data_IF_816320095892
#
_entry.id   IF_816320095892
#
_cell.length_a   1.000
_cell.length_b   1.000
_cell.length_c   1.000
_cell.angle_alpha   90.00
_cell.angle_beta   90.00
_cell.angle_gamma   90.00
#
_symmetry.space_group_name_H-M   'P 1'
#
loop_
_entity.id
_entity.type
_entity.pdbx_description
1 polymer ?
#
# COMPACT_ATOMS: atom_id res chain seq x y z
N UNK A 1 15.22 -1.96 7.63
CA UNK A 1 13.82 -1.30 6.90
C UNK A 1 13.44 -2.25 7.62
N UNK A 2 13.19 -3.65 7.35
CA UNK A 2 12.47 -4.61 8.10
C UNK A 2 12.34 -4.98 9.36
N UNK A 3 12.90 -4.53 10.27
CA UNK A 3 12.74 -4.49 11.96
C UNK A 3 11.60 -2.95 12.10
N UNK A 4 11.74 -1.97 11.81
CA UNK A 4 11.43 -1.21 11.47
C UNK A 4 10.38 -0.72 11.24
N UNK A 5 9.66 -1.61 9.91
CA UNK A 5 8.61 -1.96 9.64
C UNK A 5 7.68 -2.86 10.43
N UNK A 6 7.96 -3.82 10.83
CA UNK A 6 7.42 -4.39 11.65
C UNK A 6 7.16 -4.09 12.93
N UNK A 7 7.91 -3.05 13.40
CA UNK A 7 7.64 -2.86 14.67
C UNK A 7 6.41 -1.39 14.54
N UNK A 8 6.54 -1.09 13.65
CA UNK A 8 5.47 0.28 13.89
C UNK A 8 3.73 -0.78 13.11
N UNK A 9 3.78 -1.44 12.61
CA UNK A 9 2.81 -2.31 12.49
C UNK A 9 2.40 -2.56 14.13
N UNK A 10 3.15 -3.31 14.62
CA UNK A 10 3.08 -3.37 16.13
C UNK A 10 2.31 -2.32 17.12
N UNK A 11 3.27 -1.74 16.74
CA UNK A 11 2.77 0.05 17.72
C UNK A 11 1.65 0.16 17.34
N UNK A 12 0.98 0.18 16.08
CA UNK A 12 0.00 0.42 15.88
C UNK A 12 -1.33 -0.37 16.26
N UNK A 13 -0.87 -1.37 17.20
CA UNK A 13 -2.01 -2.37 17.47
C UNK A 13 -2.19 -3.55 16.23
N UNK A 14 -0.68 -3.84 15.56
CA UNK A 14 -1.00 -5.04 14.24
C UNK A 14 -0.27 -6.02 14.63
N UNK A 15 -0.08 -6.89 13.87
CA UNK A 15 0.25 -8.12 14.07
C UNK A 15 1.67 -7.76 14.26
N UNK A 16 2.55 -8.86 15.52
CA UNK A 16 4.30 -9.02 14.96
C UNK A 16 4.52 -10.07 14.84
N UNK A 17 5.71 -10.05 14.50
CA UNK A 17 5.98 -11.29 13.20
C UNK A 17 7.77 -11.55 13.04
N UNK A 18 8.59 -12.39 13.14
CA UNK A 18 9.64 -12.49 13.57
C UNK A 18 10.73 -11.75 11.88
N UNK A 19 10.94 -10.66 11.74
CA UNK A 19 11.67 -10.26 11.13
C UNK A 19 12.86 -11.26 10.51
N UNK A 20 13.32 -11.85 9.20
CA UNK A 20 14.56 -12.29 8.59
C UNK A 20 15.41 -11.08 8.66
N UNK A 21 16.82 -11.20 8.92
CA UNK A 21 17.79 -10.50 9.15
C UNK A 21 19.02 -11.25 8.25
N UNK A 22 19.89 -10.45 8.22
CA UNK A 22 21.49 -10.60 7.87
C UNK A 22 21.68 -9.59 6.09
N UNK A 23 20.04 -9.18 5.51
CA UNK A 23 20.56 -8.23 4.44
C UNK A 23 21.71 -7.36 4.63
N UNK A 24 21.84 -7.23 3.33
CA UNK A 24 23.27 -6.22 3.27
C UNK A 24 22.58 -5.05 2.03
N UNK A 25 23.41 -4.25 2.59
CA UNK A 25 22.91 -2.69 1.31
C UNK A 25 23.11 -2.80 -0.04
N UNK A 26 22.61 -2.30 -1.11
CA UNK A 26 22.83 -2.22 -2.10
C UNK A 26 24.27 -0.47 -2.78
N UNK A 27 25.29 -1.26 -3.86
CA UNK A 27 26.30 -0.19 -3.96
C UNK A 27 25.48 0.65 -4.57
N UNK A 28 24.71 0.48 -5.30
CA UNK A 28 24.20 1.66 -6.58
C UNK A 28 22.83 1.81 -6.04
N UNK A 29 21.76 3.01 -7.12
CA UNK A 29 20.22 3.04 -6.78
C UNK A 29 20.23 3.05 -7.89
N UNK A 30 18.77 2.80 -8.78
CA UNK A 30 18.11 2.81 -9.55
C UNK A 30 16.72 3.78 -9.47
N UNK A 31 16.78 5.12 -10.32
CA UNK A 31 16.01 6.11 -10.48
C UNK A 31 14.48 5.44 -11.22
N UNK A 32 15.50 5.05 -12.33
CA UNK A 32 15.10 4.77 -13.66
C UNK A 32 14.20 3.34 -13.19
N UNK A 33 14.78 2.32 -12.09
CA UNK A 33 14.06 1.40 -12.02
C UNK A 33 12.95 1.72 -11.09
N UNK A 34 13.05 2.52 -10.00
CA UNK A 34 11.91 3.22 -8.90
C UNK A 34 10.54 3.48 -10.02
N UNK A 35 10.87 4.86 -10.91
CA UNK A 35 9.77 5.29 -11.58
C UNK A 35 8.97 3.82 -12.48
N UNK A 36 9.66 3.09 -12.34
CA UNK A 36 8.95 1.87 -13.59
C UNK A 36 8.29 0.78 -12.85
N UNK A 37 9.34 0.32 -11.12
CA UNK A 37 8.50 -0.63 -10.72
C UNK A 37 7.62 -0.22 -9.49
N UNK A 38 7.64 0.92 -9.09
CA UNK A 38 6.30 1.23 -8.08
C UNK A 38 5.18 1.57 -8.38
N UNK A 39 4.41 1.13 -8.44
CA UNK A 39 2.72 1.26 -8.11
C UNK A 39 2.63 2.72 -7.93
N UNK A 40 1.40 3.52 -8.94
CA UNK A 40 0.91 4.38 -8.78
C UNK A 40 -0.18 4.38 -8.23
N UNK A 41 -0.86 5.55 -7.58
CA UNK A 41 -2.39 5.21 -6.90
C UNK A 41 -3.58 5.88 -7.78
N UNK A 42 -3.19 5.69 -9.30
CA UNK A 42 -4.09 6.05 -10.25
C UNK A 42 -3.68 4.83 -11.53
N UNK A 43 -2.78 3.81 -10.77
CA UNK A 43 -2.69 2.74 -11.79
C UNK A 43 -4.16 1.67 -11.90
N UNK A 44 -4.61 1.41 -13.16
CA UNK A 44 -5.60 0.77 -13.22
C UNK A 44 -5.17 -0.83 -12.00
N UNK A 45 -5.90 -1.62 -11.80
CA UNK A 45 -6.11 -2.78 -11.16
C UNK A 45 -5.21 -3.90 -11.47
N UNK A 46 -5.18 -4.21 -13.10
CA UNK A 46 -4.61 -4.99 -14.03
C UNK A 46 -2.93 -4.33 -14.15
N UNK A 47 -2.91 -2.79 -14.56
CA UNK A 47 -1.55 -2.36 -13.97
C UNK A 47 -0.91 -2.72 -12.61
N UNK A 48 -1.44 -2.29 -11.73
CA UNK A 48 -0.85 -2.43 -10.17
C UNK A 48 -0.04 -4.13 -10.01
N UNK A 49 -1.39 -5.33 -10.41
CA UNK A 49 -1.37 -6.57 -10.23
C UNK A 49 -0.41 -6.79 -10.91
N UNK A 50 -0.20 -6.44 -11.96
CA UNK A 50 1.02 -6.78 -12.82
C UNK A 50 2.29 -6.01 -12.49
N UNK A 51 2.59 -5.13 -11.73
CA UNK A 51 3.68 -4.70 -10.79
C UNK A 51 4.00 -5.60 -9.55
N UNK A 52 2.91 -6.30 -9.39
CA UNK A 52 3.29 -7.03 -8.34
C UNK A 52 3.52 -8.49 -9.03
N UNK A 53 3.25 -8.84 -9.45
CA UNK A 53 3.34 -9.94 -10.51
C UNK A 53 5.47 -10.04 -11.14
N UNK A 54 5.51 -9.05 -11.47
CA UNK A 54 6.63 -8.93 -11.56
C UNK A 54 8.16 -8.96 -10.42
N UNK A 55 7.41 -8.94 -9.24
CA UNK A 55 8.51 -9.08 -7.98
C UNK A 55 8.22 -10.32 -7.34
N UNK A 56 6.88 -11.05 -7.88
CA UNK A 56 6.81 -12.24 -7.02
C UNK A 56 5.53 -12.69 -6.15
N UNK A 57 5.05 -11.44 -6.40
CA UNK A 57 3.49 -11.17 -5.54
C UNK A 57 2.50 -11.37 -5.95
N UNK A 58 1.57 -12.28 -5.65
CA UNK A 58 0.33 -12.46 -6.19
C UNK A 58 -0.84 -11.74 -5.83
N UNK A 59 -2.25 -11.54 -6.47
CA UNK A 59 -3.47 -11.08 -5.88
C UNK A 59 -3.50 -10.92 -4.39
N UNK A 60 -3.26 -12.02 -3.81
CA UNK A 60 -3.37 -12.26 -2.40
C UNK A 60 -2.62 -11.19 -1.51
N UNK A 61 -1.22 -11.47 -2.00
CA UNK A 61 -0.63 -10.33 -1.67
C UNK A 61 -0.51 -9.06 -2.07
N UNK A 62 -0.76 -8.77 -3.34
CA UNK A 62 -1.79 -7.63 -3.60
C UNK A 62 -2.64 -7.09 -2.69
N UNK A 63 -3.47 -7.54 -2.01
CA UNK A 63 -4.86 -7.37 -1.14
C UNK A 63 -4.28 -6.81 -0.36
N UNK A 64 -3.43 -8.19 0.37
CA UNK A 64 -2.97 -7.96 2.26
C UNK A 64 -2.55 -6.71 2.10
N UNK A 65 -1.20 -6.57 1.22
CA UNK A 65 -0.56 -5.53 1.69
C UNK A 65 -1.16 -4.15 1.37
N UNK A 66 -1.61 -4.26 0.67
CA UNK A 66 -2.83 -3.06 0.41
C UNK A 66 -3.15 -2.59 1.47
N UNK A 67 -3.74 -3.57 2.55
CA UNK A 67 -4.31 -3.02 3.69
C UNK A 67 -3.46 -2.87 4.80
N UNK A 68 -1.92 -2.04 4.37
CA UNK A 68 -1.33 -1.35 5.10
C UNK A 68 -1.87 0.59 5.08
N UNK A 69 -2.61 0.11 4.26
CA UNK A 69 -3.43 1.73 4.25
C UNK A 69 -4.47 1.74 5.40
N UNK A 70 -4.61 0.98 6.26
CA UNK A 70 -5.65 1.10 7.20
C UNK A 70 -5.29 1.95 8.52
N UNK A 71 -3.87 2.70 8.09
CA UNK A 71 -3.19 3.75 8.53
C UNK A 71 -2.15 4.49 8.16
N UNK A 72 -2.11 6.01 8.93
CA UNK A 72 -1.54 6.85 7.46
C UNK A 72 -1.88 8.15 7.28
N UNK A 73 -2.03 8.64 6.09
CA UNK A 73 -2.38 9.67 5.48
C UNK A 73 -1.61 9.85 4.15
N UNK A 74 -2.45 10.44 3.18
CA UNK A 74 -2.22 11.01 1.90
C UNK A 74 -2.82 12.31 1.83
N UNK A 75 -1.64 13.06 0.30
CA UNK A 75 -1.94 14.10 -0.12
C UNK A 75 -3.23 14.30 -0.80
N UNK A 76 -4.27 15.74 -0.41
CA UNK A 76 -5.05 15.40 -1.40
C UNK A 76 -4.83 15.51 -3.31
N UNK A 77 -3.68 15.87 -3.04
CA UNK A 77 -3.47 15.82 -4.76
C UNK A 77 -3.83 14.39 -5.27
N UNK A 78 -3.81 13.47 -4.49
CA UNK A 78 -3.25 11.70 -5.25
C UNK A 78 -5.18 11.67 -5.24
N UNK A 79 -6.08 12.70 -4.57
CA UNK A 79 -7.61 12.30 -4.30
C UNK A 79 -8.64 13.41 -5.78
N UNK A 80 -7.67 14.46 -5.59
CA UNK A 80 -8.33 15.44 -6.54
C UNK A 80 -8.67 14.79 -7.74
N UNK A 81 -8.02 13.95 -8.58
CA UNK A 81 -8.83 13.88 -10.28
C UNK A 81 -10.27 12.92 -9.88
N UNK A 82 -9.87 11.84 -8.19
CA UNK A 82 -11.13 11.61 -8.40
C UNK A 82 -12.30 12.44 -8.13
N UNK A 83 -12.56 13.82 -7.26
CA UNK A 83 -13.10 14.50 -6.80
C UNK A 83 -13.76 15.68 -8.06
N UNK A 84 -12.62 15.52 -9.11
CA UNK A 84 -13.51 16.63 -10.03
C UNK A 84 -13.46 16.27 -11.32
N UNK A 85 -12.56 15.46 -11.63
CA UNK A 85 -12.23 15.22 -13.43
C UNK A 85 -11.29 14.00 -13.23
N UNK A 86 -12.43 13.14 -12.80
CA UNK A 86 -11.91 11.21 -13.02
C UNK A 86 -11.82 10.60 -15.07
N UNK A 87 -10.76 10.84 -15.14
CA UNK A 87 -10.45 9.91 -16.11
C UNK A 87 -10.55 11.07 -17.75
N UNK A 88 -10.84 12.48 -17.31
CA UNK A 88 -11.03 13.27 -18.58
C UNK A 88 -12.64 13.61 -18.63
N UNK A 89 -13.67 12.67 -17.99
CA UNK A 89 -14.91 12.64 -17.71
C UNK A 89 -15.28 13.93 -17.46
N UNK A 90 -14.54 15.20 -16.91
CA UNK A 90 -14.84 16.41 -16.25
C UNK A 90 -15.88 16.10 -15.08
N UNK A 91 -16.18 14.74 -14.43
CA UNK A 91 -17.10 14.24 -13.43
C UNK A 91 -16.64 13.31 -12.30
N UNK A 92 -16.91 13.52 -11.20
CA UNK A 92 -16.05 12.69 -10.31
C UNK A 92 -16.27 10.61 -10.75
N UNK A 93 -15.10 11.00 -9.87
CA UNK A 93 -15.24 8.90 -10.04
C UNK A 93 -16.63 8.79 -9.56
N UNK A 94 -17.60 7.65 -10.17
CA UNK A 94 -19.28 6.95 -9.60
C UNK A 94 -18.38 6.09 -8.39
N UNK A 95 -17.60 5.52 -8.28
CA UNK A 95 -17.02 5.12 -7.24
C UNK A 95 -16.51 4.98 -5.84
N UNK A 96 -16.22 6.60 -5.95
CA UNK A 96 -16.16 7.64 -4.59
C UNK A 96 -16.98 8.19 -3.93
N UNK A 97 -17.08 7.79 -2.65
CA UNK A 97 -18.30 8.28 -1.88
C UNK A 97 -18.19 9.75 -1.34
N UNK A 98 -18.34 10.45 -1.70
CA UNK A 98 -17.91 12.15 -1.84
C UNK A 98 -18.02 12.48 0.00
N UNK A 99 -18.52 12.07 0.61
CA UNK A 99 -18.48 12.36 2.29
C UNK A 99 -17.35 12.01 3.04
N UNK A 100 -16.63 11.54 2.07
CA UNK A 100 -14.70 11.16 3.13
C UNK A 100 -14.01 11.66 2.93
N UNK A 101 -14.47 13.15 2.71
CA UNK A 101 -13.37 13.92 2.03
C UNK A 101 -13.84 15.73 2.80
N UNK A 102 -14.38 16.07 3.55
CA UNK A 102 -14.62 17.02 4.06
C UNK A 102 -13.40 18.15 3.91
N UNK A 103 -12.40 17.30 4.40
CA UNK A 103 -10.69 18.27 4.45
C UNK A 103 -10.04 18.99 3.17
N UNK A 104 -10.96 17.71 2.44
CA UNK A 104 -10.20 18.18 0.38
C UNK A 104 -10.86 19.00 -0.33
N UNK A 105 -12.22 19.85 0.08
CA UNK A 105 -13.41 20.48 -0.23
C UNK A 105 -12.12 21.71 -0.41
N UNK A 106 -11.71 21.88 -1.17
CA UNK A 106 -10.64 23.61 -0.81
C UNK A 106 -9.63 23.65 -1.94
N UNK A 107 -9.56 22.44 -2.81
CA UNK A 107 -8.48 22.40 -4.24
C UNK A 107 -6.64 22.67 -3.50
N UNK A 108 -6.25 22.90 -2.29
CA UNK A 108 -5.45 22.39 -2.15
C UNK A 108 -4.61 21.27 -1.67
N UNK A 109 -3.91 20.65 -2.89
CA UNK A 109 -3.00 19.44 -3.14
C UNK A 109 -2.15 19.20 -2.14
N UNK A 110 -1.55 20.33 -1.22
CA UNK A 110 -0.72 19.73 0.12
C UNK A 110 -1.44 19.44 1.22
N UNK A 111 -2.73 19.60 1.34
CA UNK A 111 -3.26 19.11 2.68
C UNK A 111 -3.32 17.70 3.00
N UNK A 112 -3.02 16.74 3.86
CA UNK A 112 -3.10 16.18 4.89
C UNK A 112 -4.38 15.17 4.57
N UNK A 113 -4.65 13.97 4.46
CA UNK A 113 -5.79 13.55 5.34
C UNK A 113 -5.45 12.17 5.59
N UNK A 114 -6.31 11.24 6.17
CA UNK A 114 -6.12 10.08 7.03
C UNK A 114 -6.50 8.46 5.73
N UNK A 115 -5.22 7.64 5.69
CA UNK A 115 -5.76 7.03 4.76
C UNK A 115 -6.92 6.21 5.07
N UNK A 116 -7.03 5.77 6.05
CA UNK A 116 -8.89 5.45 7.17
C UNK A 116 -9.24 6.26 7.91
N UNK A 117 -9.90 6.93 7.73
CA UNK A 117 -11.01 7.99 8.62
C UNK A 117 -11.19 7.39 9.59
N UNK A 118 -11.47 5.90 9.51
CA UNK A 118 -12.59 5.12 10.52
C UNK A 118 -11.78 4.91 11.41
N UNK A 119 -10.09 4.49 11.75
CA UNK A 119 -9.68 4.53 12.19
C UNK A 119 -8.10 4.72 12.44
N UNK A 120 -7.66 6.07 12.60
CA UNK A 120 -6.43 6.75 12.39
C UNK A 120 -5.59 6.00 12.18
N UNK A 121 -5.45 5.44 13.47
CA UNK A 121 -4.09 5.12 13.95
C UNK A 121 -4.52 3.84 14.71
N UNK A 122 -4.80 2.82 13.32
CA UNK A 122 -5.17 1.21 14.25
C UNK A 122 -4.94 0.71 13.00
N UNK A 123 -4.35 -0.32 13.21
CA UNK A 123 -3.81 -1.73 11.93
C UNK A 123 -5.08 -2.50 11.98
N UNK A 124 -5.80 -2.44 11.50
CA UNK A 124 -7.34 -2.69 11.20
C UNK A 124 -7.45 -3.59 9.88
N UNK A 125 -8.60 -4.21 10.07
CA UNK A 125 -9.38 -4.42 9.20
C UNK A 125 -10.94 -3.31 8.45
N UNK A 126 -10.72 -2.45 8.68
CA UNK A 126 -11.69 -1.38 8.82
C UNK A 126 -11.16 -0.63 6.96
N UNK A 127 -10.01 -1.20 7.04
CA UNK A 127 -9.60 -0.65 5.54
C UNK A 127 -10.44 -1.23 4.30
N UNK A 128 -10.43 -2.51 4.57
CA UNK A 128 -11.47 -3.86 3.42
C UNK A 128 -13.21 -3.35 3.75
N UNK A 129 -13.45 -2.90 5.22
CA UNK A 129 -14.99 -2.79 4.98
C UNK A 129 -15.45 -1.20 4.39
N UNK A 130 -14.57 -0.65 4.35
CA UNK A 130 -14.48 0.74 3.89
C UNK A 130 -14.57 0.51 2.15
N UNK A 131 -13.77 -0.10 1.80
CA UNK A 131 -13.72 -0.85 0.26
C UNK A 131 -15.27 -0.59 -0.30
N UNK A 132 -15.93 -1.69 0.90
CA UNK A 132 -17.01 -2.24 0.59
C UNK A 132 -18.54 -1.22 0.67
N UNK A 133 -18.04 0.08 1.25
CA UNK A 133 -19.02 1.26 0.96
C UNK A 133 -18.76 2.17 0.25
N UNK A 134 -17.60 2.22 -0.83
CA UNK A 134 -16.94 2.73 -1.39
C UNK A 134 -16.09 4.10 -1.02
N UNK A 135 -15.68 3.56 0.19
CA UNK A 135 -14.77 5.13 1.27
C UNK A 135 -13.41 4.93 1.05
N UNK A 136 -12.76 3.62 -0.17
CA UNK A 136 -11.93 3.71 -0.22
C UNK A 136 -10.98 4.99 -1.01
N UNK A 137 -9.78 6.10 -0.56
CA UNK A 137 -9.58 6.99 -0.78
C UNK A 137 -8.98 6.92 -2.11
N UNK A 138 -7.52 6.41 -2.53
CA UNK A 138 -6.80 5.92 -3.31
C UNK A 138 -7.75 5.14 -4.63
N UNK A 139 -7.47 5.64 -5.88
CA UNK A 139 -7.97 5.11 -6.79
C UNK A 139 -7.68 3.16 -6.86
N UNK A 140 -6.71 3.39 -6.82
CA UNK A 140 -6.17 1.92 -6.36
C UNK A 140 -6.62 1.04 -5.96
N UNK A 141 -7.16 1.62 -4.17
CA UNK A 141 -7.64 0.92 -2.96
C UNK A 141 -8.95 0.31 -3.50
N UNK A 142 -10.16 1.17 -4.34
CA UNK A 142 -11.47 1.14 -4.24
C UNK A 142 -11.21 0.13 -5.53
N UNK A 143 -10.58 0.54 -6.36
CA UNK A 143 -10.49 -0.65 -7.16
C UNK A 143 -10.41 -1.84 -7.16
N UNK A 144 -9.65 -2.77 -6.20
CA UNK A 144 -9.82 -3.98 -5.45
C UNK A 144 -11.17 -4.80 -5.64
N UNK A 145 -12.43 -3.49 -5.10
CA UNK A 145 -13.42 -3.94 -4.56
C UNK A 145 -14.58 -3.16 -5.39
N UNK A 146 -14.14 -2.59 -6.58
CA UNK A 146 -15.15 -1.82 -7.68
C UNK A 146 -14.75 -2.34 -9.05
N UNK A 147 -13.58 -3.20 -9.55
CA UNK A 147 -13.09 -3.64 -10.64
C UNK A 147 -14.21 -4.95 -10.72
N UNK A 148 -14.82 -5.06 -11.70
CA UNK A 148 -15.95 -6.22 -11.85
C UNK A 148 -15.32 -7.15 -12.28
N UNK A 149 -15.72 -8.29 -11.83
CA UNK A 149 -15.33 -9.81 -11.72
C UNK A 149 -13.70 -10.22 -11.49
N UNK A 150 -13.53 -9.03 -10.77
CA UNK A 150 -11.85 -9.58 -10.38
C UNK A 150 -11.68 -10.17 -9.39
N UNK A 151 -10.44 -11.11 -9.36
CA UNK A 151 -10.54 -12.31 -8.05
C UNK A 151 -10.45 -11.36 -6.43
N UNK A 152 -9.91 -9.99 -7.18
CA UNK A 152 -9.55 -9.46 -5.56
C UNK A 152 -10.97 -8.95 -4.70
N UNK A 153 -12.29 -8.88 -5.28
CA UNK A 153 -13.08 -8.46 -4.46
C UNK A 153 -13.64 -9.72 -3.59
N UNK A 154 -13.56 -10.65 -3.67
CA UNK A 154 -13.55 -11.97 -2.78
C UNK A 154 -12.59 -11.80 -1.48
N UNK A 155 -11.28 -11.49 -2.14
CA UNK A 155 -10.45 -11.19 -1.12
C UNK A 155 -11.11 -10.31 -0.06
N UNK A 156 -11.16 -9.04 -0.76
CA UNK A 156 -11.87 -8.01 0.17
C UNK A 156 -12.74 -8.37 1.24
N UNK A 157 -13.75 -9.23 0.64
CA UNK A 157 -14.73 -9.29 1.63
C UNK A 157 -14.39 -10.50 2.42
N UNK A 158 -13.16 -11.15 1.94
CA UNK A 158 -13.05 -12.38 3.03
C UNK A 158 -12.11 -11.21 4.42
N UNK A 159 -11.67 -10.28 3.71
CA UNK A 159 -10.43 -9.91 5.03
C UNK A 159 -11.73 -8.61 5.59
N UNK A 160 -12.48 -7.89 5.18
CA UNK A 160 -13.36 -7.00 6.05
C UNK A 160 -13.96 -8.01 7.20
N UNK A 161 -14.51 -9.43 6.14
CA UNK A 161 -15.19 -10.19 7.16
C UNK A 161 -14.35 -10.50 8.44
N UNK A 162 -13.34 -11.38 8.07
CA UNK A 162 -12.36 -11.55 8.82
C UNK A 162 -11.45 -11.16 9.16
N UNK A 163 -10.51 -10.28 10.51
CA UNK A 163 -9.54 -10.05 10.89
C UNK A 163 -8.52 -10.62 10.59
N UNK A 164 -8.50 -11.90 11.55
CA UNK A 164 -7.63 -12.68 11.50
C UNK A 164 -6.63 -13.20 10.14
N UNK A 165 -7.91 -13.79 9.43
CA UNK A 165 -7.85 -14.01 7.91
C UNK A 165 -6.64 -12.73 7.01
N UNK A 166 -6.87 -11.23 7.60
CA UNK A 166 -6.50 -10.22 7.04
C UNK A 166 -5.03 -10.09 7.47
N UNK A 167 -4.89 -10.38 9.18
CA UNK A 167 -3.71 -10.61 9.42
C UNK A 167 -2.95 -11.48 8.72
N UNK A 168 -3.10 -12.95 8.79
CA UNK A 168 -2.21 -13.66 8.70
C UNK A 168 -1.95 -13.70 7.53
N UNK A 169 -2.81 -13.34 6.30
CA UNK A 169 -1.97 -12.93 5.14
C UNK A 169 -1.60 -11.87 4.74
N UNK A 170 -1.20 -10.51 5.67
CA UNK A 170 -0.76 -9.51 5.68
C UNK A 170 0.92 -9.98 6.14
N UNK A 171 0.52 -10.53 7.50
CA UNK A 171 2.31 -11.15 7.52
C UNK A 171 3.06 -11.83 6.84
N UNK A 172 2.16 -13.06 6.22
CA UNK A 172 3.15 -14.08 4.94
C UNK A 172 3.42 -13.08 3.49
N UNK A 173 2.70 -12.39 3.43
CA UNK A 173 2.70 -11.33 2.41
C UNK A 173 4.22 -10.27 3.17
N UNK A 174 4.25 -9.57 4.29
CA UNK A 174 5.50 -9.26 4.51
C UNK A 174 6.92 -10.03 4.57
N UNK A 175 6.60 -11.27 5.09
CA UNK A 175 7.43 -12.30 5.15
C UNK A 175 8.26 -12.44 3.51
N UNK A 176 7.69 -12.03 2.27
CA UNK A 176 7.66 -12.48 0.86
C UNK A 176 8.43 -11.57 0.51
N UNK A 177 8.09 -10.02 0.86
CA UNK A 177 8.52 -9.15 0.41
C UNK A 177 9.87 -8.98 0.83
N UNK A 178 9.80 -9.40 2.26
CA UNK A 178 11.29 -9.41 2.35
C UNK A 178 12.21 -10.53 2.15
N UNK A 179 12.13 -11.06 1.33
CA UNK A 179 13.03 -11.95 0.49
C UNK A 179 13.45 -11.58 -0.83
N UNK A 180 12.55 -10.36 -1.33
CA UNK A 180 12.65 -9.94 -2.92
C UNK A 180 14.33 -9.33 -3.24
N UNK A 181 14.82 -10.22 -3.61
CA UNK A 181 16.12 -9.88 -4.23
C UNK A 181 17.43 -9.35 -3.56
N UNK A 182 17.43 -9.72 -2.17
CA UNK A 182 18.16 -9.84 -1.52
C UNK A 182 19.63 -9.96 -1.45
N UNK A 183 20.62 -8.77 -0.89
CA UNK A 183 22.09 -9.27 -1.16
C UNK A 183 22.72 -10.13 0.67
N UNK A 184 23.17 -10.98 0.15
CA UNK A 184 23.62 -11.49 1.63
C UNK A 184 25.21 -11.76 1.50
N UNK A 185 25.76 -12.38 2.06
CA UNK A 185 27.36 -13.22 1.93
C UNK A 185 28.20 -12.39 1.68
N UNK A 186 28.89 -12.14 0.58
CA UNK A 186 29.90 -11.45 0.64
C UNK A 186 29.33 -10.20 -0.61
N UNK A 187 28.15 -10.08 -0.91
CA UNK A 187 27.66 -9.22 -2.08
C UNK A 187 27.16 -7.68 -0.89
N UNK A 188 27.02 -6.96 -1.58
CA UNK A 188 26.84 -5.52 -0.84
C UNK A 188 27.75 -5.23 0.31
N UNK A 189 27.23 -4.36 1.68
CA UNK A 189 28.27 -4.08 2.15
C UNK A 189 27.29 -3.59 3.60
N UNK A 190 27.70 -3.62 4.66
CA UNK A 190 27.29 -3.21 5.95
C UNK A 190 27.19 -1.52 5.94
N UNK A 191 26.28 -1.04 5.42
CA UNK A 191 26.42 0.86 5.64
C UNK A 191 27.07 1.28 7.08
N UNK A 192 27.75 2.02 7.49
CA UNK A 192 28.20 2.82 8.34
C UNK A 192 27.26 4.22 8.48
N UNK A 193 26.65 4.65 7.02
CA UNK A 193 25.53 5.68 7.20
C UNK A 193 24.53 5.06 5.87
N UNK A 194 23.59 5.27 6.38
CA UNK A 194 22.55 4.74 5.18
C UNK A 194 22.61 5.65 3.70
N UNK A 195 22.47 6.80 4.02
CA UNK A 195 22.89 8.00 3.18
C UNK A 195 24.08 7.76 2.40
N UNK A 196 24.81 6.82 2.31
CA UNK A 196 25.71 6.95 1.09
C UNK A 196 26.70 5.39 1.33
N UNK A 197 27.07 5.33 0.25
CA UNK A 197 28.32 4.25 0.33
C UNK A 197 29.26 3.63 1.56
N UNK A 198 29.83 3.30 1.82
CA UNK A 198 30.94 3.40 2.14
C UNK A 198 32.31 3.95 1.54
N UNK A 199 33.09 4.24 1.78
CA UNK A 199 34.53 4.87 0.90
C UNK A 199 35.33 3.76 1.81
N UNK A 200 35.94 2.94 0.49
CA UNK A 200 36.79 2.01 0.68
C UNK A 200 38.28 2.40 0.75
#
# INVERSE_FOLDING_TARGET
TTVAAQQSVALFEGPSWESFLGRKDGLTASQTGANKALPSPFDPLIATASKFAAVGLDSRDLVALSGAHSFGRVRCLFLTPRLYDFNNTRKPDPTFEQNTTEDTRGGNGTVLTNLNPTTVNTFDNRYFSNLQTSAGLLQSDQELFSTPKSNTVELVNQFSANQTAFIESFVASMIKISYISVLTGMEGEVRTRCLRVNNI
#
